data_IF_367541390516
#
_entry.id   IF_367541390516
#
_cell.length_a   1.000
_cell.length_b   1.000
_cell.length_c   1.000
_cell.angle_alpha   90.00
_cell.angle_beta   90.00
_cell.angle_gamma   90.00
#
_symmetry.space_group_name_H-M   'P 1'
#
loop_
_entity.id
_entity.type
_entity.pdbx_description
1 polymer ?
#
# COMPACT_ATOMS: atom_id res chain seq x y z
N UNK A 1 12.44 -11.26 2.66
CA UNK A 1 12.04 -10.10 2.71
C UNK A 1 11.27 -10.10 2.78
N UNK A 2 10.88 -9.25 1.71
CA UNK A 2 9.63 -8.85 0.96
C UNK A 2 8.46 -9.87 1.19
N UNK A 3 8.55 -11.24 0.77
CA UNK A 3 7.95 -12.66 0.41
C UNK A 3 7.58 -12.91 2.31
N UNK A 4 7.94 -12.25 3.21
CA UNK A 4 7.67 -12.21 4.67
C UNK A 4 6.31 -11.72 4.81
N UNK A 5 5.51 -10.79 4.52
CA UNK A 5 4.70 -9.80 4.29
C UNK A 5 3.68 -10.82 3.44
N UNK A 6 3.98 -11.90 2.68
CA UNK A 6 2.22 -12.93 2.12
C UNK A 6 1.41 -13.11 3.08
N UNK A 7 0.27 -12.15 2.57
CA UNK A 7 -1.11 -12.55 3.50
C UNK A 7 -1.08 -11.41 4.17
N UNK A 8 -0.21 -10.37 4.31
CA UNK A 8 -0.18 -9.42 5.35
C UNK A 8 -1.14 -8.06 4.81
N UNK A 9 -1.38 -7.32 5.87
CA UNK A 9 -2.18 -5.95 4.94
C UNK A 9 -0.82 -4.82 5.03
N UNK A 10 -0.50 -4.08 3.67
CA UNK A 10 1.05 -3.69 3.54
C UNK A 10 0.57 -2.31 3.20
N UNK A 11 1.78 -1.37 3.34
CA UNK A 11 1.79 0.20 2.58
C UNK A 11 2.48 0.12 1.76
N UNK A 12 1.96 0.44 0.64
CA UNK A 12 3.29 0.49 -0.94
C UNK A 12 3.41 2.00 -0.97
N UNK A 13 4.53 2.43 -0.74
CA UNK A 13 4.87 3.71 -1.22
C UNK A 13 5.60 3.33 -2.98
N UNK A 14 4.61 4.21 -3.69
CA UNK A 14 5.01 4.42 -5.43
C UNK A 14 5.95 5.69 -5.32
N UNK A 15 6.84 5.60 -6.60
CA UNK A 15 7.25 6.62 -6.67
C UNK A 15 6.21 7.67 -7.58
N UNK A 16 6.03 9.02 -6.93
CA UNK A 16 5.43 10.23 -7.42
C UNK A 16 4.74 10.24 -6.11
N UNK A 17 3.37 10.27 -6.88
CA UNK A 17 2.34 11.09 -5.62
C UNK A 17 1.66 9.91 -5.48
N UNK A 18 1.93 8.66 -5.48
CA UNK A 18 0.90 7.43 -5.69
C UNK A 18 1.30 6.68 -4.21
N UNK A 19 0.29 6.15 -3.57
CA UNK A 19 0.31 4.81 -2.04
C UNK A 19 -0.56 3.94 -2.45
N UNK A 20 -0.48 3.06 -2.25
CA UNK A 20 -0.98 2.01 -2.40
C UNK A 20 -1.10 1.26 -1.00
N UNK A 21 -2.23 0.88 -0.33
CA UNK A 21 -2.67 0.00 0.87
C UNK A 21 -3.01 -1.55 0.40
N UNK A 22 -3.20 -2.53 0.92
CA UNK A 22 -3.85 -3.57 0.68
C UNK A 22 -2.69 -5.22 1.32
N UNK A 23 -3.57 -6.01 0.70
CA UNK A 23 -3.21 -7.17 1.26
C UNK A 23 -2.02 -8.02 0.24
N UNK A 24 -0.60 -8.02 0.98
CA UNK A 24 0.21 -8.61 -0.51
C UNK A 24 -0.42 -10.15 -0.36
N UNK A 25 -0.78 -10.52 -1.78
CA UNK A 25 -0.38 -11.76 -2.05
C UNK A 25 0.10 -12.80 -2.89
N UNK A 26 1.01 -11.95 -3.47
CA UNK A 26 1.90 -12.82 -4.01
C UNK A 26 2.96 -11.77 -5.04
N UNK A 27 4.02 -12.17 -5.31
CA UNK A 27 5.24 -11.36 -5.87
C UNK A 27 6.23 -12.23 -7.21
N UNK A 28 6.52 -11.83 -8.31
CA UNK A 28 7.92 -11.72 -8.58
C UNK A 28 8.44 -11.35 -8.90
N UNK A 29 9.40 -10.95 -10.04
CA UNK A 29 10.68 -10.39 -9.86
C UNK A 29 10.77 -8.64 -10.96
N UNK A 30 8.99 -9.25 -11.28
CA UNK A 30 8.36 -7.82 -11.97
C UNK A 30 7.43 -7.07 -11.28
N UNK A 31 6.31 -8.06 -10.35
CA UNK A 31 5.19 -7.20 -9.92
C UNK A 31 4.66 -7.38 -8.36
N UNK A 32 4.31 -6.76 -7.70
CA UNK A 32 3.37 -6.92 -6.52
C UNK A 32 2.41 -7.32 -6.54
N UNK A 33 1.19 -8.26 -6.15
CA UNK A 33 0.05 -8.33 -6.27
C UNK A 33 -0.77 -7.96 -5.04
N UNK A 34 -1.38 -6.90 -4.72
CA UNK A 34 -2.30 -6.95 -3.76
C UNK A 34 -3.73 -7.11 -4.09
N UNK A 35 -4.49 -7.57 -3.09
CA UNK A 35 -5.71 -8.03 -3.54
C UNK A 35 -6.60 -6.60 -2.56
N UNK A 36 -7.60 -6.50 -2.60
CA UNK A 36 -8.24 -5.52 -1.73
C UNK A 36 -7.98 -4.23 -1.57
N UNK A 37 -7.36 -3.79 -2.77
CA UNK A 37 -6.23 -2.78 -2.39
C UNK A 37 -7.24 -1.18 -2.50
N UNK A 38 -6.55 0.08 -2.08
CA UNK A 38 -6.93 1.38 -2.68
C UNK A 38 -5.62 1.72 -2.45
N UNK A 39 -5.90 2.29 -4.23
CA UNK A 39 -4.48 2.62 -4.74
C UNK A 39 -4.91 4.19 -5.18
N UNK A 40 -3.83 5.27 -4.19
CA UNK A 40 -4.30 6.34 -3.84
C UNK A 40 -2.96 7.19 -4.48
N UNK A 41 -4.16 8.21 -5.11
CA UNK A 41 -3.03 9.52 -5.48
C UNK A 41 -3.08 10.51 -4.77
N UNK A 42 -2.30 11.08 -4.28
CA UNK A 42 -2.05 11.66 -2.74
C UNK A 42 -2.38 13.17 -3.08
N UNK A 43 -2.11 13.59 -4.99
CA UNK A 43 -3.16 14.72 -5.45
C UNK A 43 -4.50 14.82 -5.58
N UNK A 44 -5.02 13.92 -5.37
CA UNK A 44 -6.13 14.48 -4.83
C UNK A 44 -7.42 14.34 -3.75
N UNK A 45 -6.38 14.56 -2.53
CA UNK A 45 -6.84 14.86 -1.51
C UNK A 45 -5.77 16.21 -1.30
N UNK A 46 -6.62 16.44 0.27
CA UNK A 46 -5.56 17.77 1.19
C UNK A 46 -4.75 16.75 2.01
N UNK A 47 -4.93 15.90 2.26
CA UNK A 47 -4.47 14.85 3.33
C UNK A 47 -2.67 14.27 3.01
N UNK A 48 -2.11 14.62 4.38
CA UNK A 48 -0.36 13.99 3.89
C UNK A 48 -0.52 12.77 3.78
N UNK A 49 0.82 11.91 3.45
CA UNK A 49 0.38 10.61 3.05
C UNK A 49 0.80 9.87 4.25
N UNK A 50 1.13 10.63 5.46
CA UNK A 50 1.26 9.94 7.28
C UNK A 50 0.00 9.99 7.41
N UNK A 51 -0.87 10.95 7.21
CA UNK A 51 -2.55 11.09 7.62
C UNK A 51 -3.12 9.79 7.31
N UNK A 52 -3.09 9.75 5.75
CA UNK A 52 -3.70 9.01 5.03
C UNK A 52 -3.59 7.57 5.86
N UNK A 53 -2.60 7.01 5.57
CA UNK A 53 -1.99 5.91 5.98
C UNK A 53 -2.68 5.60 7.93
N UNK A 54 -2.43 6.61 8.44
CA UNK A 54 -2.89 6.67 9.60
C UNK A 54 -4.65 6.36 9.74
N UNK A 55 -5.43 7.30 8.91
CA UNK A 55 -6.95 6.76 9.27
C UNK A 55 -7.13 5.67 8.62
N UNK A 56 -6.34 4.99 7.62
CA UNK A 56 -6.33 3.70 7.09
C UNK A 56 -6.23 2.59 8.08
N UNK A 57 -4.92 2.81 8.88
CA UNK A 57 -4.75 1.55 9.47
C UNK A 57 -6.00 2.06 10.98
N UNK A 58 -6.41 2.82 11.34
CA UNK A 58 -7.28 2.96 12.52
C UNK A 58 -9.21 2.60 12.21
N UNK A 59 -9.41 2.85 10.90
CA UNK A 59 -10.65 2.83 10.34
C UNK A 59 -11.02 1.96 9.41
N UNK A 60 -9.40 0.63 8.64
CA UNK A 60 -9.93 0.03 7.60
C UNK A 60 -9.32 0.42 6.26
N UNK A 61 -8.76 -0.24 5.30
CA UNK A 61 -8.40 0.42 3.96
C UNK A 61 -9.75 0.09 3.37
N UNK A 62 -10.26 1.32 2.79
CA UNK A 62 -11.40 1.94 1.49
C UNK A 62 -11.00 1.54 0.36
N UNK A 63 -11.10 0.16 0.00
CA UNK A 63 -10.68 -0.70 -1.42
C UNK A 63 -11.37 0.04 -2.43
N UNK A 64 -10.18 0.48 -4.01
CA UNK A 64 -11.11 0.52 -5.51
C UNK A 64 -10.60 -0.14 -6.00
N UNK A 65 -9.76 -1.52 -5.48
CA UNK A 65 -9.22 -2.15 -6.64
C UNK A 65 -9.70 -3.82 -5.82
N UNK A 66 -10.34 -4.52 -6.29
CA UNK A 66 -10.32 -5.94 -6.12
C UNK A 66 -8.66 -6.33 -6.28
N UNK A 67 -7.92 -6.30 -7.08
CA UNK A 67 -6.87 -6.67 -7.06
C UNK A 67 -6.03 -5.87 -8.20
N UNK A 68 -4.64 -5.74 -7.74
CA UNK A 68 -3.61 -4.37 -8.40
C UNK A 68 -2.42 -5.49 -8.26
N UNK A 69 -1.84 -5.28 -9.97
CA UNK A 69 -0.09 -5.55 -9.99
C UNK A 69 0.19 -4.19 -9.90
N UNK A 70 1.57 -4.24 -8.97
CA UNK A 70 2.18 -3.21 -8.81
C UNK A 70 3.60 -3.22 -9.35
N UNK A 71 3.96 -2.44 -10.17
CA UNK A 71 5.48 -2.80 -10.90
C UNK A 71 6.59 -2.54 -9.71
N UNK A 72 7.35 -3.18 -9.41
CA UNK A 72 8.28 -3.44 -8.67
C UNK A 72 9.23 -2.25 -8.78
N UNK A 73 9.59 -1.63 -10.14
CA UNK A 73 10.43 -0.72 -10.20
C UNK A 73 9.79 1.00 -9.77
N UNK A 74 8.79 0.69 -9.59
CA UNK A 74 7.77 1.97 -9.05
C UNK A 74 7.90 2.26 -8.07
N UNK A 75 8.25 1.07 -7.09
CA UNK A 75 8.03 0.69 -5.75
C UNK A 75 9.07 1.04 -4.73
N UNK A 76 9.23 2.27 -4.25
CA UNK A 76 10.11 2.87 -2.96
C UNK A 76 10.23 1.89 -2.05
N UNK A 77 8.53 1.42 -0.99
CA UNK A 77 8.97 0.79 -0.03
C UNK A 77 7.68 0.37 0.13
N UNK A 78 7.97 -0.78 1.30
CA UNK A 78 6.81 -1.65 1.43
C UNK A 78 7.33 -1.96 3.36
N UNK A 79 6.14 -1.78 3.48
CA UNK A 79 5.72 -1.55 5.19
C UNK A 79 4.53 -2.48 5.55
N UNK A 80 4.54 -3.38 6.84
CA UNK A 80 3.36 -3.79 7.42
C UNK A 80 2.36 -2.53 7.51
N UNK A 81 0.83 -2.79 7.69
CA UNK A 81 0.20 -1.15 8.07
C UNK A 81 0.44 -1.34 9.36
N UNK A 82 0.42 -2.44 10.34
CA UNK A 82 0.56 -2.36 11.45
C UNK A 82 1.93 -1.69 12.46
N UNK A 83 2.62 -1.52 10.95
CA UNK A 83 4.00 -1.53 11.66
C UNK A 83 4.20 0.14 11.76
N UNK A 84 3.06 0.45 10.84
CA UNK A 84 3.21 2.33 10.52
C UNK A 84 3.14 3.21 12.36
N UNK A 85 3.92 3.99 12.51
CA UNK A 85 4.05 4.94 14.03
C UNK A 85 3.38 5.89 13.50
N UNK A 86 2.62 6.39 14.11
CA UNK A 86 1.49 7.06 14.30
C UNK A 86 2.07 8.65 15.45
N UNK A 87 3.13 9.24 15.61
CA UNK A 87 3.88 10.22 16.74
C UNK A 87 3.06 11.39 16.63
#
# INVERSE_FOLDING_TARGET
MIEEFIGERVVVDLRGEYVCLGTLTRLDDRCVELRNADLHDLRDTDTSRELYVAESHATGIKRNRKRVLLVRAEIVAVALLDDVVDE
#
